data_IF_477790398243
#
_entry.id   IF_477790398243
#
_cell.length_a   1.000
_cell.length_b   1.000
_cell.length_c   1.000
_cell.angle_alpha   90.00
_cell.angle_beta   90.00
_cell.angle_gamma   90.00
#
_symmetry.space_group_name_H-M   'P 1'
#
loop_
_entity.id
_entity.type
_entity.pdbx_description
1 polymer ?
#
# COMPACT_ATOMS: atom_id res chain seq x y z
N UNK A 1 3.40 19.85 -6.72
CA UNK A 1 1.74 19.52 -6.08
C UNK A 1 1.42 18.37 -6.32
N UNK A 2 1.19 17.48 -5.58
CA UNK A 2 0.93 15.98 -5.17
C UNK A 2 -0.28 15.29 -5.70
N UNK A 3 -0.07 14.71 -6.40
CA UNK A 3 -1.66 14.33 -7.11
C UNK A 3 -1.93 12.87 -7.28
N UNK A 4 -2.57 11.91 -7.11
CA UNK A 4 -3.23 10.94 -7.41
C UNK A 4 -3.63 10.47 -8.98
N UNK A 5 -3.10 9.90 -9.84
CA UNK A 5 -3.48 9.70 -11.07
C UNK A 5 -3.60 7.63 -11.32
N UNK A 6 -4.81 7.83 -12.19
CA UNK A 6 -5.40 6.93 -12.04
C UNK A 6 -4.62 5.65 -12.78
N UNK A 7 -4.30 4.26 -13.15
CA UNK A 7 -3.71 4.32 -14.05
C UNK A 7 -4.43 2.93 -14.20
N UNK A 8 -4.44 3.75 -15.89
CA UNK A 8 -5.89 3.35 -17.29
C UNK A 8 -4.91 1.69 -17.52
N UNK A 9 -5.79 0.65 -17.19
CA UNK A 9 -5.87 -0.55 -17.70
C UNK A 9 -5.21 -0.82 -18.75
N UNK A 10 -5.58 0.20 -19.66
CA UNK A 10 -4.86 -0.02 -21.04
C UNK A 10 -3.24 0.00 -21.50
N UNK A 11 -3.01 0.96 -20.04
CA UNK A 11 -1.52 1.34 -20.34
C UNK A 11 -0.94 0.15 -19.55
N UNK A 12 1.15 0.03 -20.16
CA UNK A 12 1.53 -1.20 -19.81
C UNK A 12 2.06 -1.01 -18.45
N UNK A 13 1.16 -1.41 -17.19
CA UNK A 13 1.96 -1.51 -16.29
C UNK A 13 3.18 -2.61 -16.00
N UNK A 14 3.74 -3.52 -16.99
CA UNK A 14 5.10 -3.49 -16.96
C UNK A 14 5.95 -2.99 -16.66
N UNK A 15 5.68 -1.81 -18.09
CA UNK A 15 7.10 -1.17 -17.99
C UNK A 15 7.36 -0.06 -16.79
N UNK A 16 5.99 0.30 -15.74
CA UNK A 16 6.04 1.07 -14.71
C UNK A 16 7.14 -0.28 -13.97
N UNK A 17 6.09 -1.23 -13.61
CA UNK A 17 6.81 -1.87 -12.77
C UNK A 17 8.47 -2.10 -12.77
N UNK A 18 8.66 -2.29 -13.86
CA UNK A 18 9.93 -2.08 -14.47
C UNK A 18 10.90 -1.29 -14.07
N UNK A 19 10.67 -0.27 -14.40
CA UNK A 19 11.07 0.66 -13.90
C UNK A 19 11.18 1.53 -12.52
N UNK A 20 10.38 0.79 -11.60
CA UNK A 20 10.29 0.58 -10.31
C UNK A 20 11.57 -0.38 -9.84
N UNK A 21 11.75 -1.30 -10.26
CA UNK A 21 12.63 -2.26 -10.24
C UNK A 21 13.73 -2.11 -10.66
N UNK A 22 14.32 -1.31 -11.49
CA UNK A 22 15.60 -0.37 -11.72
C UNK A 22 16.02 0.44 -10.73
N UNK A 23 14.89 1.10 -9.86
CA UNK A 23 14.98 1.79 -8.81
C UNK A 23 15.28 1.31 -7.35
N UNK A 24 15.40 -0.18 -7.77
CA UNK A 24 15.64 -0.95 -6.25
C UNK A 24 14.14 -0.60 -5.78
N UNK A 25 13.01 -1.24 -6.24
CA UNK A 25 11.69 -1.21 -5.47
C UNK A 25 10.83 -2.25 -5.50
N UNK A 26 10.94 -3.02 -6.68
CA UNK A 26 10.66 -4.37 -6.76
C UNK A 26 12.09 -5.18 -7.28
N UNK A 27 11.85 -6.52 -6.90
CA UNK A 27 12.67 -7.42 -7.83
C UNK A 27 12.08 -7.96 -9.25
N UNK A 28 13.20 -7.95 -10.38
CA UNK A 28 12.55 -8.43 -11.29
C UNK A 28 12.02 -9.65 -11.50
N UNK A 29 11.76 -10.43 -11.28
CA UNK A 29 11.33 -11.69 -11.20
C UNK A 29 10.66 -11.38 -10.41
N UNK A 30 9.97 -10.83 -9.85
CA UNK A 30 8.57 -10.78 -9.08
C UNK A 30 7.59 -10.27 -10.15
N UNK A 31 7.85 -9.69 -11.08
CA UNK A 31 7.48 -7.83 -11.55
C UNK A 31 5.94 -8.88 -12.71
N UNK A 32 6.36 -10.52 -13.39
CA UNK A 32 6.07 -10.86 -14.54
C UNK A 32 4.85 -11.47 -13.42
N UNK A 33 5.15 -11.88 -12.21
CA UNK A 33 4.05 -12.84 -11.12
C UNK A 33 3.22 -11.75 -10.65
N UNK A 34 3.66 -10.09 -10.60
CA UNK A 34 2.77 -8.91 -9.93
C UNK A 34 2.03 -9.24 -11.04
N UNK A 35 1.92 -8.86 -12.52
CA UNK A 35 0.95 -8.57 -13.45
C UNK A 35 -0.15 -9.49 -13.77
N UNK A 36 0.68 -10.80 -13.78
CA UNK A 36 -0.08 -12.01 -13.87
C UNK A 36 -0.82 -11.99 -12.65
N UNK A 37 -0.78 -11.44 -11.78
CA UNK A 37 -1.52 -11.81 -10.62
C UNK A 37 -3.05 -10.95 -10.72
N UNK A 38 -2.89 -9.79 -10.92
CA UNK A 38 -3.50 -8.83 -11.13
C UNK A 38 -4.86 -9.25 -12.28
N UNK A 39 -4.05 -9.45 -13.32
CA UNK A 39 -5.28 -10.16 -14.03
C UNK A 39 -6.01 -11.37 -13.85
N UNK A 40 -5.89 -12.17 -13.13
CA UNK A 40 -6.52 -13.06 -12.27
C UNK A 40 -7.09 -12.72 -11.63
N UNK A 41 -7.71 -11.41 -11.12
CA UNK A 41 -8.53 -10.61 -9.99
C UNK A 41 -9.59 -10.45 -10.61
N UNK A 42 -11.02 -10.53 -9.71
CA UNK A 42 -12.08 -10.38 -10.11
C UNK A 42 -11.95 -8.78 -10.59
N UNK A 43 -11.73 -8.12 -9.95
CA UNK A 43 -11.42 -6.62 -10.10
C UNK A 43 -10.07 -5.77 -9.44
N UNK A 44 -9.40 -5.10 -9.68
CA UNK A 44 -8.13 -4.39 -9.48
C UNK A 44 -8.55 -2.72 -9.83
N UNK A 45 -7.56 -2.35 -9.22
CA UNK A 45 -7.46 -0.87 -10.04
C UNK A 45 -5.84 -0.54 -9.34
N UNK A 46 -4.88 0.24 -10.02
CA UNK A 46 -3.54 0.76 -9.57
C UNK A 46 -3.70 2.61 -9.69
N UNK A 47 -2.50 3.39 -9.37
CA UNK A 47 -2.35 4.56 -9.36
C UNK A 47 -0.97 5.21 -9.02
N UNK A 48 -0.77 6.21 -9.63
CA UNK A 48 0.66 7.06 -9.49
C UNK A 48 0.07 7.96 -8.50
N UNK A 49 1.39 7.80 -7.50
CA UNK A 49 1.25 9.36 -7.15
C UNK A 49 2.13 10.18 -7.81
N UNK A 50 2.25 11.14 -8.09
CA UNK A 50 3.07 12.63 -8.75
C UNK A 50 2.71 13.55 -7.68
N UNK A 51 4.10 14.35 -7.50
CA UNK A 51 4.91 15.11 -7.29
C UNK A 51 5.00 16.42 -8.43
N UNK A 52 3.85 17.12 -8.78
CA UNK A 52 3.93 17.93 -10.01
C UNK A 52 4.37 16.86 -10.94
N UNK A 53 5.21 17.00 -12.34
CA UNK A 53 5.19 16.44 -12.84
C UNK A 53 6.04 15.04 -13.03
N UNK A 54 6.24 14.98 -12.08
CA UNK A 54 7.58 13.60 -11.73
C UNK A 54 6.49 12.39 -10.66
N UNK A 55 6.82 11.41 -11.38
CA UNK A 55 6.16 10.07 -10.63
C UNK A 55 7.11 9.82 -9.48
N UNK A 56 6.47 9.33 -8.01
CA UNK A 56 7.23 9.68 -6.83
C UNK A 56 6.22 8.13 -6.16
N UNK A 57 5.53 7.93 -6.59
CA UNK A 57 5.12 6.38 -5.99
C UNK A 57 4.20 6.04 -6.50
N UNK A 58 3.63 4.39 -6.35
CA UNK A 58 2.40 3.85 -6.79
C UNK A 58 2.13 3.08 -5.62
N UNK A 59 0.76 2.43 -5.85
CA UNK A 59 -0.34 1.82 -5.22
C UNK A 59 -1.28 1.35 -5.66
N UNK A 60 -1.84 0.29 -5.69
CA UNK A 60 -2.68 -0.66 -6.23
C UNK A 60 -3.72 -1.07 -4.99
N UNK A 61 -5.25 -1.97 -5.55
CA UNK A 61 -5.95 -2.49 -5.10
C UNK A 61 -6.47 -3.30 -5.85
N UNK A 62 -7.31 -4.71 -4.92
CA UNK A 62 -7.92 -5.74 -5.80
C UNK A 62 -8.78 -6.72 -4.79
N UNK A 63 -9.55 -7.69 -5.72
CA UNK A 63 -10.92 -8.33 -4.69
C UNK A 63 -9.12 -9.27 -4.40
N UNK A 64 -10.08 -9.66 -3.22
CA UNK A 64 -9.96 -10.50 -1.80
C UNK A 64 -10.28 -11.82 -1.56
N UNK A 65 -11.07 -12.35 -2.54
CA UNK A 65 -12.00 -13.29 -2.34
C UNK A 65 -11.61 -14.52 -1.75
N UNK A 66 -10.49 -14.98 -2.40
CA UNK A 66 -9.80 -15.72 -2.10
C UNK A 66 -9.33 -16.04 -0.69
N UNK A 67 -8.66 -15.25 0.14
CA UNK A 67 -8.52 -15.47 1.58
C UNK A 67 -9.57 -14.60 2.29
N UNK A 68 -10.57 -13.89 2.24
CA UNK A 68 -11.58 -13.13 2.92
C UNK A 68 -12.82 -13.83 2.55
N UNK A 69 -12.85 -14.45 1.38
CA UNK A 69 -14.20 -14.49 1.43
C UNK A 69 -15.16 -13.27 -0.26
N UNK A 70 -16.28 -13.35 -0.18
CA UNK A 70 -16.84 -12.48 -1.09
C UNK A 70 -17.43 -11.09 -1.13
N UNK A 71 -16.76 -10.13 -1.81
CA UNK A 71 -17.20 -9.00 -1.67
C UNK A 71 -15.76 -8.24 -0.44
N UNK A 72 -14.57 -9.13 -0.79
CA UNK A 72 -13.88 -8.35 0.00
C UNK A 72 -12.43 -7.89 -0.82
N UNK A 73 -11.89 -6.75 -0.24
CA UNK A 73 -10.62 -6.22 -1.07
C UNK A 73 -10.04 -6.20 -0.21
N UNK A 74 -8.22 -6.33 -0.95
CA UNK A 74 -7.08 -5.41 -0.33
C UNK A 74 -6.83 -4.77 -1.46
N UNK A 75 -6.63 -3.58 -0.30
CA UNK A 75 -5.84 -2.20 -0.86
C UNK A 75 -4.04 -1.76 -0.54
N UNK A 76 -3.60 -1.31 -0.24
CA UNK A 76 -2.06 -0.79 -0.10
C UNK A 76 -1.17 -2.02 -1.36
N UNK A 77 -1.62 -2.29 -1.97
CA UNK A 77 -0.88 -3.41 -2.38
C UNK A 77 -0.05 -2.83 -3.34
N UNK A 78 1.67 -3.76 -3.62
CA UNK A 78 2.75 -2.94 -4.43
C UNK A 78 2.46 -1.43 -3.68
N UNK A 79 2.65 -0.74 -3.01
CA UNK A 79 2.98 0.42 -2.67
C UNK A 79 4.59 0.46 -2.65
N UNK A 80 5.16 1.68 -3.28
CA UNK A 80 6.27 1.79 -3.73
C UNK A 80 6.18 3.55 -3.56
N UNK A 81 7.58 3.90 -3.31
CA UNK A 81 7.83 5.76 -3.41
C UNK A 81 9.35 5.68 -4.04
N UNK A 82 9.75 6.82 -4.66
CA UNK A 82 10.69 6.71 -5.72
C UNK A 82 11.43 8.18 -5.58
N UNK A 83 12.98 7.90 -5.35
CA UNK A 83 13.74 8.83 -5.67
C UNK A 83 13.69 9.87 -4.63
N UNK A 84 13.38 10.90 -4.32
CA UNK A 84 13.38 11.59 -3.25
C UNK A 84 12.52 11.88 -2.07
N UNK A 85 11.64 10.39 -1.77
CA UNK A 85 11.04 10.08 -1.18
C UNK A 85 11.58 8.95 -0.33
N UNK A 86 12.37 8.89 -0.75
CA UNK A 86 13.46 7.39 -0.29
C UNK A 86 14.25 8.09 0.95
N UNK A 87 14.23 7.27 2.10
CA UNK A 87 14.72 7.40 3.37
C UNK A 87 16.64 7.26 3.20
N UNK A 88 17.17 7.83 3.47
CA UNK A 88 18.69 7.63 3.85
C UNK A 88 18.85 7.05 5.42
N UNK A 89 19.37 6.05 4.88
CA UNK A 89 20.45 5.40 6.57
C UNK A 89 20.07 5.94 7.78
N UNK A 90 19.75 4.94 8.73
CA UNK A 90 19.59 4.73 10.04
C UNK A 90 18.41 4.73 10.73
N UNK A 91 18.01 4.32 12.37
CA UNK A 91 16.92 3.94 12.50
C UNK A 91 16.89 5.46 13.23
N UNK A 92 17.15 6.38 13.25
CA UNK A 92 16.73 7.53 13.70
C UNK A 92 15.80 8.27 12.55
N UNK A 93 16.84 8.45 11.50
CA UNK A 93 15.83 8.69 9.98
C UNK A 93 14.86 7.80 9.61
N UNK A 94 15.39 6.54 9.76
CA UNK A 94 13.82 5.44 9.48
C UNK A 94 12.48 5.45 10.43
N UNK A 95 12.78 6.33 11.28
CA UNK A 95 11.42 6.98 11.93
C UNK A 95 10.86 8.37 11.45
N UNK A 96 12.12 9.18 10.67
CA UNK A 96 11.55 10.39 10.39
C UNK A 96 10.80 9.37 8.76
N UNK A 97 11.71 8.64 8.40
CA UNK A 97 11.57 8.06 6.92
C UNK A 97 9.57 7.17 6.77
N UNK A 98 9.90 6.84 8.40
CA UNK A 98 8.31 6.03 8.15
C UNK A 98 7.45 7.37 8.55
N UNK A 99 7.68 8.30 8.67
CA UNK A 99 6.63 9.68 9.37
C UNK A 99 6.62 9.84 7.77
N UNK A 100 7.45 10.42 6.93
CA UNK A 100 7.23 10.51 5.96
C UNK A 100 6.57 10.01 4.59
N UNK A 101 7.15 8.70 4.68
CA UNK A 101 6.14 7.00 3.69
C UNK A 101 5.01 7.35 4.38
N UNK A 102 4.97 7.33 5.65
CA UNK A 102 3.75 7.51 6.22
C UNK A 102 2.63 8.68 5.68
N UNK A 103 3.32 10.07 5.48
CA UNK A 103 1.96 10.80 5.04
C UNK A 103 2.10 10.49 3.93
N UNK A 104 2.95 10.00 2.93
CA UNK A 104 2.16 9.94 1.22
C UNK A 104 1.54 8.59 1.41
N UNK A 105 1.44 7.84 2.27
CA UNK A 105 0.46 6.61 2.01
C UNK A 105 -0.91 6.91 2.48
N UNK A 106 -0.85 7.69 4.28
CA UNK A 106 -2.36 8.39 4.69
C UNK A 106 -2.63 9.37 3.85
N UNK A 107 -1.87 10.15 3.08
CA UNK A 107 -2.77 11.63 2.52
C UNK A 107 -2.79 11.22 1.48
N UNK A 108 -2.53 10.20 0.39
CA UNK A 108 -2.50 9.67 -1.22
C UNK A 108 -3.12 8.29 -1.39
N UNK A 109 -2.50 8.10 -0.73
CA UNK A 109 -2.55 6.33 -1.60
C UNK A 109 -3.78 5.70 -0.69
N UNK A 110 -3.76 5.92 0.71
CA UNK A 110 -5.10 5.13 1.46
C UNK A 110 -6.33 5.49 1.15
N UNK A 111 -6.53 7.19 0.86
CA UNK A 111 -7.59 7.77 0.81
C UNK A 111 -7.78 7.10 -0.74
N UNK A 112 -7.43 7.31 -1.54
CA UNK A 112 -7.75 7.02 -2.52
C UNK A 112 -8.24 4.80 -2.91
N UNK A 113 -7.29 4.58 -2.45
CA UNK A 113 -7.90 2.81 -2.24
C UNK A 113 -9.34 2.93 -1.93
N UNK A 114 -9.82 3.90 -0.13
CA UNK A 114 -10.83 3.43 0.20
C UNK A 114 -12.10 3.90 -0.51
N UNK A 115 -11.42 4.65 -1.48
CA UNK A 115 -12.53 5.82 -2.16
C UNK A 115 -13.06 4.68 -3.05
N UNK A 116 -11.89 4.08 -3.59
CA UNK A 116 -12.42 3.30 -4.97
C UNK A 116 -13.49 1.78 -4.60
N UNK A 117 -13.20 1.32 -3.16
CA UNK A 117 -13.61 0.04 -2.27
C UNK A 117 -14.82 0.53 -1.80
N UNK A 118 -15.48 2.13 -1.82
CA UNK A 118 -16.73 2.40 -0.81
C UNK A 118 -17.57 1.76 -1.70
N UNK A 119 -18.07 1.49 -0.72
CA UNK A 119 -19.65 0.40 -0.83
C UNK A 119 -19.72 -0.78 -1.73
N UNK A 120 -18.57 -1.42 -1.76
CA UNK A 120 -17.94 -2.91 -2.63
C UNK A 120 -17.88 -3.63 -1.40
N UNK A 121 -17.56 -3.44 -0.27
CA UNK A 121 -17.70 -4.55 0.59
C UNK A 121 -16.39 -4.22 1.76
N UNK A 122 -15.73 -5.10 2.38
CA UNK A 122 -14.70 -5.02 3.39
C UNK A 122 -13.36 -5.11 3.17
N UNK A 123 -12.53 -4.06 3.68
CA UNK A 123 -11.58 -3.47 3.31
C UNK A 123 -10.50 -4.16 4.03
N UNK A 124 -9.16 -4.70 3.65
CA UNK A 124 -8.06 -5.60 3.93
C UNK A 124 -6.93 -4.57 3.77
N UNK A 125 -5.74 -4.84 4.61
CA UNK A 125 -4.32 -4.62 4.10
C UNK A 125 -3.55 -5.91 4.69
N UNK A 126 -2.96 -6.12 4.05
CA UNK A 126 -1.60 -7.41 4.12
C UNK A 126 -0.28 -6.53 4.62
N UNK A 127 0.75 -7.41 6.18
CA UNK A 127 1.86 -7.06 6.16
C UNK A 127 2.70 -8.56 6.28
N UNK A 128 3.57 -8.15 5.75
CA UNK A 128 5.02 -9.67 5.82
C UNK A 128 5.36 -9.99 7.41
N UNK A 129 5.92 -10.28 7.80
CA UNK A 129 6.28 -10.81 8.80
C UNK A 129 8.14 -10.48 8.61
N UNK A 130 8.04 -10.18 7.06
CA UNK A 130 9.95 -10.29 7.42
C UNK A 130 10.39 -9.38 7.86
N UNK A 131 11.49 -10.08 8.36
CA UNK A 131 12.55 -9.14 9.03
C UNK A 131 13.42 -7.96 8.63
N UNK A 132 12.88 -8.13 6.86
CA UNK A 132 13.91 -7.32 6.24
C UNK A 132 12.92 -5.93 5.78
N UNK A 133 13.94 -4.91 5.82
CA UNK A 133 13.21 -3.31 5.19
C UNK A 133 12.22 -2.71 5.27
N UNK A 134 12.02 -2.29 4.83
CA UNK A 134 10.72 -1.42 4.71
C UNK A 134 9.17 -2.24 5.00
N UNK A 135 8.82 -4.04 4.71
CA UNK A 135 8.37 -4.49 5.41
C UNK A 135 8.24 -4.33 6.73
N UNK A 136 9.15 -4.66 7.45
CA UNK A 136 9.55 -4.82 8.98
C UNK A 136 8.71 -3.49 9.51
N UNK A 137 8.81 -2.65 9.12
CA UNK A 137 8.33 -0.96 9.52
C UNK A 137 6.97 -1.34 9.43
N UNK A 138 6.52 -1.42 8.35
CA UNK A 138 4.97 -1.49 7.77
C UNK A 138 4.45 -2.73 8.96
N UNK A 139 4.73 -3.85 9.26
CA UNK A 139 4.63 -4.58 10.16
C UNK A 139 4.70 -4.41 11.43
N UNK A 140 5.73 -4.04 11.88
CA UNK A 140 6.18 -3.89 13.68
C UNK A 140 5.61 -2.34 13.91
N UNK A 141 5.48 -1.75 13.44
CA UNK A 141 4.95 -0.13 13.81
C UNK A 141 4.30 0.43 12.77
N UNK A 142 3.67 0.65 11.50
CA UNK A 142 2.96 1.25 10.87
C UNK A 142 1.03 1.04 11.20
N UNK A 143 1.02 -0.45 10.62
CA UNK A 143 -0.33 -1.37 11.08
C UNK A 143 -0.32 -1.26 12.99
N UNK A 144 0.40 -1.36 13.59
CA UNK A 144 0.00 -1.68 14.83
C UNK A 144 -0.47 -0.30 15.58
N UNK A 145 0.24 0.55 15.59
CA UNK A 145 0.07 2.01 15.37
C UNK A 145 -1.24 2.34 15.19
N UNK A 146 -1.83 2.16 13.46
CA UNK A 146 -3.24 2.60 13.29
C UNK A 146 -4.15 1.52 14.09
N UNK A 147 -3.95 0.37 13.89
CA UNK A 147 -4.79 -0.51 15.52
C UNK A 147 -4.78 -0.09 16.44
N UNK A 148 -3.96 0.55 17.50
CA UNK A 148 -4.48 1.12 18.66
C UNK A 148 -4.44 2.54 18.54
N UNK A 149 -5.44 3.58 17.81
CA UNK A 149 -6.20 4.14 17.23
C UNK A 149 -7.60 3.69 16.61
N UNK A 150 -7.56 2.42 16.31
CA UNK A 150 -9.40 1.68 16.27
C UNK A 150 -9.41 1.89 14.25
N UNK A 151 -8.21 2.56 13.45
CA UNK A 151 -8.39 2.72 12.14
C UNK A 151 -8.22 1.02 11.72
N UNK A 152 -7.57 -0.17 12.35
CA UNK A 152 -7.23 -1.33 11.78
C UNK A 152 -7.58 -2.06 12.63
N UNK A 153 -8.06 -3.55 12.58
CA UNK A 153 -8.03 -4.66 13.67
C UNK A 153 -7.38 -5.87 12.92
N UNK A 154 -6.40 -6.22 13.70
CA UNK A 154 -5.65 -7.58 13.07
C UNK A 154 -6.80 -8.43 13.09
N UNK A 155 -6.74 -8.99 12.19
CA UNK A 155 -7.74 -10.56 12.00
C UNK A 155 -7.28 -12.06 11.95
N UNK A 156 -6.07 -12.07 11.35
CA UNK A 156 -5.84 -13.39 11.21
C UNK A 156 -3.95 -13.10 10.71
N UNK A 157 -3.71 -14.43 10.32
CA UNK A 157 -2.41 -14.74 9.70
C UNK A 157 -2.39 -15.61 8.76
N UNK A 158 -1.91 -15.82 8.02
CA UNK A 158 -2.32 -16.16 6.76
C UNK A 158 -0.70 -17.01 5.59
N UNK A 159 -0.70 -17.89 5.33
CA UNK A 159 0.47 -18.25 4.20
C UNK A 159 -0.23 -17.39 2.66
N UNK A 160 0.16 -16.23 1.79
CA UNK A 160 -0.46 -15.73 0.97
C UNK A 160 0.75 -15.25 -0.09
N UNK A 161 0.72 -16.09 -0.98
CA UNK A 161 1.83 -15.34 -2.31
C UNK A 161 3.29 -15.70 -1.44
N UNK A 162 3.39 -16.85 -1.38
CA UNK A 162 4.94 -17.05 -0.50
C UNK A 162 5.22 -17.27 0.77
N UNK A 163 4.46 -16.28 1.51
CA UNK A 163 4.91 -15.20 2.89
C UNK A 163 3.88 -15.44 3.85
N UNK A 164 4.42 -15.89 4.53
CA UNK A 164 3.79 -15.39 6.27
C UNK A 164 3.01 -13.66 6.65
N UNK A 165 1.73 -13.67 6.45
CA UNK A 165 1.06 -12.25 6.30
C UNK A 165 0.29 -12.29 7.39
N UNK A 166 0.07 -11.33 8.28
CA UNK A 166 -0.80 -10.90 8.68
C UNK A 166 -1.72 -10.01 7.93
N UNK A 167 -3.16 -10.27 8.95
CA UNK A 167 -4.05 -9.51 7.45
C UNK A 167 -4.62 -8.88 8.59
N UNK A 168 -4.98 -7.55 8.22
CA UNK A 168 -5.77 -6.09 8.84
C UNK A 168 -6.70 -5.97 8.32
N UNK A 169 -8.06 -5.72 9.06
CA UNK A 169 -9.01 -4.89 8.31
C UNK A 169 -9.42 -3.54 8.59
N UNK A 170 -9.44 -2.84 7.92
CA UNK A 170 -9.37 -1.26 7.58
C UNK A 170 -10.83 -0.76 8.21
N UNK A 171 -11.10 0.43 9.13
CA UNK A 171 -12.54 0.75 9.01
C UNK A 171 -12.64 2.18 8.53
N UNK A 172 -12.76 2.45 7.12
CA UNK A 172 -12.93 3.41 6.89
C UNK A 172 -13.27 4.93 7.54
N UNK A 173 -14.16 4.58 8.24
CA UNK A 173 -14.83 5.55 8.40
C UNK A 173 -14.00 6.10 10.12
N UNK A 174 -13.17 5.32 10.59
CA UNK A 174 -12.47 5.78 11.65
C UNK A 174 -11.13 5.77 11.31
N UNK A 175 -10.75 5.75 10.15
CA UNK A 175 -9.64 6.62 9.20
C UNK A 175 -9.83 7.76 9.05
N UNK A 176 -10.86 8.32 8.21
CA UNK A 176 -11.31 9.42 7.69
C UNK A 176 -12.12 10.64 9.20
N UNK A 177 -12.36 9.82 10.16
CA UNK A 177 -12.92 10.37 11.02
C UNK A 177 -11.20 10.89 12.48
N UNK A 178 -10.56 10.38 11.67
CA UNK A 178 -8.64 10.56 12.61
C UNK A 178 -7.69 11.26 11.86
N UNK A 179 -8.18 12.04 10.08
CA UNK A 179 -7.57 12.34 9.31
C UNK A 179 -6.50 13.40 9.28
N UNK A 180 -7.25 14.28 10.28
CA UNK A 180 -6.46 15.78 10.89
C UNK A 180 -5.58 15.73 12.08
N UNK A 181 -5.71 13.86 12.48
CA UNK A 181 -4.38 13.56 13.65
C UNK A 181 -3.25 13.25 12.33
N UNK A 182 -3.72 12.89 11.07
CA UNK A 182 -2.08 12.82 10.32
C UNK A 182 -1.39 13.68 10.25
N UNK A 183 -2.40 15.07 9.65
CA UNK A 183 -1.59 16.16 8.90
C UNK A 183 -0.83 16.83 10.22
N UNK A 184 -1.07 16.43 11.55
CA UNK A 184 -0.21 16.80 12.76
C UNK A 184 1.17 16.61 12.92
N UNK A 185 1.38 15.73 11.71
CA UNK A 185 2.85 14.81 12.21
C UNK A 185 3.71 15.37 11.25
N UNK A 186 3.26 15.98 10.53
CA UNK A 186 4.24 17.27 9.13
C UNK A 186 4.77 18.56 10.57
#
# INVERSE_FOLDING_TARGET
MHKMVEWNKDLDLANFYSEAGKRGFVNNASQKVMIDCFHNEREWNAWILYNDDKAIGSVAAHSFDDVMGPNSYRILTRVCTFGEARPHNGLVKANRLCAEHQNLTDQFMLPTCLEWTKGKGRVFATSNKSKEGSQRLVHSIYFPTLAKIGIVSKIKEVHYRHTDQTVWEIHPDAFFANLERFERWT
#
